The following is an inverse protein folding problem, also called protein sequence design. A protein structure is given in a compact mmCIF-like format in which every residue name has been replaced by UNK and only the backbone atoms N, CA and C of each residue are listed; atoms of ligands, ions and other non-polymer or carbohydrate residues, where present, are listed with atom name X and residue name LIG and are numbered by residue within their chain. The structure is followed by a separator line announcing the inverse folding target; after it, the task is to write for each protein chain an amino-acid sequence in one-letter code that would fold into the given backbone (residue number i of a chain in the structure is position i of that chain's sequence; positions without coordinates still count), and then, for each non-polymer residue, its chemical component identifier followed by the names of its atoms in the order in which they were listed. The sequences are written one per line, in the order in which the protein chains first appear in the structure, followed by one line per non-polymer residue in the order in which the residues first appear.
data_IF_843806099997
#
_entry.id   IF_843806099997
#
_cell.length_a   1.000
_cell.length_b   1.000
_cell.length_c   1.000
_cell.angle_alpha   90.00
_cell.angle_beta   90.00
_cell.angle_gamma   90.00
#
_symmetry.space_group_name_H-M   'P 1'
#
loop_
_entity.id
_entity.type
_entity.pdbx_description
1 polymer ?
#
# COMPACT_ATOMS: atom_id res chain seq x y z
N UNK A 1 16.58 -13.40 -15.34
CA UNK A 1 15.86 -12.43 -14.89
C UNK A 1 14.97 -12.69 -14.05
N UNK A 2 14.49 -11.56 -13.03
CA UNK A 2 14.12 -11.79 -11.74
C UNK A 2 12.78 -12.62 -11.32
N UNK A 3 11.97 -11.97 -12.33
CA UNK A 3 10.84 -12.87 -12.40
C UNK A 3 11.21 -14.43 -12.52
N UNK A 4 11.79 -15.19 -13.34
CA UNK A 4 12.33 -16.05 -13.72
C UNK A 4 12.47 -17.05 -12.11
N UNK A 5 13.56 -16.26 -10.96
CA UNK A 5 14.08 -17.08 -10.10
C UNK A 5 12.99 -16.86 -9.01
N UNK A 6 11.87 -15.93 -9.29
CA UNK A 6 10.46 -16.21 -8.08
C UNK A 6 9.88 -17.53 -8.41
N UNK A 7 9.97 -17.08 -9.57
CA UNK A 7 9.48 -18.73 -9.97
C UNK A 7 9.31 -19.55 -10.15
N UNK A 8 10.88 -19.76 -10.20
CA UNK A 8 11.66 -21.31 -9.88
C UNK A 8 11.80 -21.57 -8.09
N UNK A 9 11.33 -20.49 -7.21
CA UNK A 9 10.95 -21.09 -5.78
C UNK A 9 9.08 -20.86 -5.61
N UNK A 10 8.57 -20.86 -6.80
CA UNK A 10 7.07 -20.77 -6.29
C UNK A 10 6.41 -19.56 -6.01
N UNK A 11 7.21 -18.41 -5.97
CA UNK A 11 6.87 -16.94 -5.63
C UNK A 11 5.80 -16.86 -7.13
N UNK A 12 4.81 -16.28 -6.92
CA UNK A 12 4.03 -15.90 -8.26
C UNK A 12 4.06 -14.07 -8.53
N UNK A 13 4.14 -13.86 -9.47
CA UNK A 13 4.64 -12.55 -9.74
C UNK A 13 3.58 -12.16 -11.23
N UNK A 14 3.06 -10.77 -10.30
CA UNK A 14 2.76 -9.62 -11.67
C UNK A 14 3.71 -8.45 -11.93
N UNK A 15 3.36 -8.43 -13.30
CA UNK A 15 3.92 -7.17 -13.46
C UNK A 15 3.18 -6.05 -14.39
N UNK A 16 3.20 -4.98 -13.67
CA UNK A 16 3.01 -3.56 -14.09
C UNK A 16 3.22 -3.02 -15.51
N UNK A 17 2.66 -2.04 -16.19
CA UNK A 17 2.97 -1.56 -17.40
C UNK A 17 3.68 -0.52 -17.36
N UNK A 18 3.43 0.37 -16.08
CA UNK A 18 4.22 1.28 -15.59
C UNK A 18 4.24 1.54 -14.32
N UNK A 19 4.01 2.09 -13.59
CA UNK A 19 4.19 2.00 -11.69
C UNK A 19 3.17 0.59 -11.49
N UNK A 20 3.90 0.36 -10.22
CA UNK A 20 3.34 -0.91 -9.58
C UNK A 20 2.60 -0.57 -8.51
N UNK A 21 2.14 0.28 -8.00
CA UNK A 21 1.84 0.78 -6.88
C UNK A 21 0.40 0.43 -6.71
N UNK A 22 -0.40 1.03 -7.86
CA UNK A 22 -1.72 0.05 -8.20
C UNK A 22 -2.11 -1.01 -8.21
N UNK A 23 -1.59 -1.79 -8.83
CA UNK A 23 -0.97 -3.30 -8.95
C UNK A 23 -1.02 -4.02 -7.85
N UNK A 24 -0.23 -3.63 -6.96
CA UNK A 24 0.08 -3.88 -5.41
C UNK A 24 -0.81 -3.99 -4.94
N UNK A 25 -1.52 -2.90 -4.30
CA UNK A 25 -2.78 -2.47 -3.90
C UNK A 25 -4.01 -3.62 -4.07
N UNK A 26 -4.05 -3.55 -5.10
CA UNK A 26 -5.04 -4.04 -5.90
C UNK A 26 -5.02 -5.54 -5.30
N UNK A 27 -4.21 -5.79 -6.03
CA UNK A 27 -3.48 -7.75 -5.75
C UNK A 27 -4.09 -7.68 -3.98
N UNK A 28 -3.18 -7.07 -3.34
CA UNK A 28 -3.20 -7.39 -2.03
C UNK A 28 -4.79 -7.09 -1.83
N UNK A 29 -6.09 -5.92 -1.54
CA UNK A 29 -6.96 -6.41 -1.22
C UNK A 29 -7.84 -7.81 -2.05
N UNK A 30 -7.82 -7.99 -3.05
CA UNK A 30 -7.92 -9.07 -3.62
C UNK A 30 -7.92 -10.68 -2.71
N UNK A 31 -6.71 -10.64 -3.05
CA UNK A 31 -5.61 -11.11 -1.81
C UNK A 31 -6.75 -11.62 -0.51
N UNK A 32 -6.62 -9.88 0.30
CA UNK A 32 -7.61 -10.19 1.34
C UNK A 32 -9.48 -10.88 1.13
N UNK A 33 -10.01 -10.71 0.51
CA UNK A 33 -11.19 -11.40 0.50
C UNK A 33 -11.03 -12.86 -0.03
N UNK A 34 -10.28 -13.35 -0.43
CA UNK A 34 -9.81 -15.05 -0.33
C UNK A 34 -9.47 -15.50 1.11
N UNK A 35 -8.27 -14.84 1.81
CA UNK A 35 -7.84 -14.85 2.92
C UNK A 35 -8.30 -14.36 3.78
N UNK A 36 -9.01 -13.57 3.95
CA UNK A 36 -9.09 -12.49 5.45
C UNK A 36 -8.14 -11.74 5.60
N UNK A 37 -6.98 -11.64 5.13
CA UNK A 37 -6.31 -10.67 5.15
C UNK A 37 -5.07 -10.78 4.44
N UNK A 38 -4.00 -9.40 4.05
CA UNK A 38 -3.00 -9.63 3.39
C UNK A 38 -1.88 -8.19 3.79
N UNK A 39 -0.97 -8.60 3.11
CA UNK A 39 0.09 -7.51 3.80
C UNK A 39 1.24 -7.00 2.60
N UNK A 40 1.17 -6.40 2.43
CA UNK A 40 1.53 -4.97 0.98
C UNK A 40 3.33 -5.11 2.26
N UNK A 41 4.34 -5.22 1.83
CA UNK A 41 6.08 -5.32 2.38
C UNK A 41 6.60 -4.00 1.29
N UNK A 42 6.80 -3.15 2.19
CA UNK A 42 7.79 -1.84 0.86
C UNK A 42 8.02 -0.98 1.60
N UNK A 43 9.05 0.05 1.09
CA UNK A 43 9.32 1.37 1.49
C UNK A 43 8.35 2.50 1.24
N UNK A 44 7.93 2.85 0.16
CA UNK A 44 7.21 3.66 0.06
C UNK A 44 5.74 3.65 0.85
N UNK A 45 5.78 5.04 1.14
CA UNK A 45 4.49 5.59 1.90
C UNK A 45 3.19 5.41 0.55
N UNK A 46 3.48 5.85 -0.47
CA UNK A 46 2.67 6.08 -1.78
C UNK A 46 1.21 4.90 -1.88
N UNK A 47 2.33 3.86 -1.37
CA UNK A 47 1.12 2.56 -1.20
C UNK A 47 0.11 2.41 -0.25
N UNK A 48 0.64 3.08 1.60
CA UNK A 48 0.24 2.75 2.40
C UNK A 48 -1.40 4.32 1.70
N UNK A 49 -1.49 5.37 1.31
CA UNK A 49 -2.36 6.26 0.68
C UNK A 49 -2.85 5.81 -0.16
N UNK A 50 -2.71 5.01 -0.91
CA UNK A 50 -3.33 4.15 -2.13
C UNK A 50 -3.56 3.19 -1.40
N UNK A 51 -4.06 2.58 -1.05
CA UNK A 51 -4.44 1.41 0.42
C UNK A 51 -5.38 2.01 1.03
N UNK A 52 -5.24 3.24 1.92
CA UNK A 52 -6.43 4.06 2.81
C UNK A 52 -7.37 4.52 1.76
N UNK A 53 -6.76 4.61 0.14
CA UNK A 53 -8.06 5.83 -0.70
C UNK A 53 -8.44 4.82 -1.18
N UNK A 54 -8.17 3.12 -1.57
CA UNK A 54 -8.79 1.80 -2.32
C UNK A 54 -9.46 1.22 -1.26
N UNK A 55 -9.17 1.32 -0.49
CA UNK A 55 -10.43 0.31 0.59
C UNK A 55 -11.39 1.03 1.08
N UNK A 56 -12.47 -0.19 1.24
CA UNK A 56 -13.90 0.44 1.61
C UNK A 56 -13.62 0.43 3.13
N UNK A 57 -14.04 0.59 4.06
CA UNK A 57 -14.86 0.49 5.54
C UNK A 57 -15.02 -0.99 6.14
N UNK A 58 -16.13 -1.59 4.99
CA UNK A 58 -16.52 -2.66 5.07
C UNK A 58 -15.48 -4.28 4.29
N UNK A 59 -14.75 -3.47 4.24
CA UNK A 59 -13.79 -4.88 3.45
C UNK A 59 -12.90 -5.62 4.15
N UNK A 60 -12.34 -6.34 3.83
CA UNK A 60 -11.07 -7.31 4.86
C UNK A 60 -9.87 -6.54 5.07
N UNK A 61 -9.03 -6.55 6.24
CA UNK A 61 -8.17 -6.11 6.51
C UNK A 61 -6.83 -6.29 5.75
N UNK A 62 -6.43 -4.95 5.21
CA UNK A 62 -5.23 -5.12 4.51
C UNK A 62 -4.10 -4.19 5.15
N UNK A 63 -2.99 -5.44 6.07
CA UNK A 63 -1.53 -4.65 6.30
C UNK A 63 -0.69 -3.97 5.53
N UNK A 64 0.14 -2.78 5.48
CA UNK A 64 0.82 -2.46 5.43
C UNK A 64 2.32 -2.21 6.34
N UNK A 65 2.99 -3.50 6.14
CA UNK A 65 4.73 -3.40 6.43
C UNK A 65 5.08 -2.64 6.12
N UNK A 66 5.99 -0.73 6.54
CA UNK A 66 7.04 -0.68 5.79
C UNK A 66 8.12 -0.72 6.68
N UNK A 67 8.81 -1.00 5.53
CA UNK A 67 10.53 -2.12 6.45
C UNK A 67 11.04 -0.95 6.60
N UNK A 68 11.86 -1.51 7.96
CA UNK A 68 12.63 -0.16 8.34
C UNK A 68 14.18 0.01 7.74
N UNK A 69 14.85 1.17 7.82
CA UNK A 69 16.26 1.16 7.38
C UNK A 69 16.94 1.77 8.13
N UNK A 70 18.26 1.09 8.40
CA UNK A 70 19.12 1.39 9.17
C UNK A 70 18.43 1.82 10.82
N UNK A 71 18.36 2.88 11.18
CA UNK A 71 17.83 3.17 12.66
C UNK A 71 16.36 3.39 13.04
N UNK A 72 15.93 3.34 11.49
CA UNK A 72 14.36 2.97 11.46
C UNK A 72 13.36 2.25 11.86
N UNK A 73 12.64 2.08 12.60
CA UNK A 73 12.04 0.45 13.02
C UNK A 73 10.78 0.45 12.18
N UNK A 74 10.74 -0.75 11.67
CA UNK A 74 9.58 -1.08 11.08
C UNK A 74 8.88 -1.05 11.97
N UNK A 75 7.51 -0.44 10.57
CA UNK A 75 6.29 0.01 11.41
C UNK A 75 5.17 -0.66 10.67
N UNK A 76 3.68 -1.30 11.14
CA UNK A 76 2.73 -1.97 10.32
C UNK A 76 1.58 -0.97 10.67
N UNK A 77 1.03 -0.86 9.19
CA UNK A 77 -0.22 0.13 9.50
C UNK A 77 -1.54 -0.76 8.87
N UNK A 78 -3.30 -0.12 9.15
CA UNK A 78 -4.11 -0.75 8.40
C UNK A 78 -4.84 -0.05 7.54
N UNK A 79 -4.89 -1.00 6.98
CA UNK A 79 -6.04 -0.14 5.98
C UNK A 79 -7.11 0.50 6.34
N UNK A 80 -7.89 0.01 7.56
CA UNK A 80 -9.28 0.56 8.63
C UNK A 80 -8.54 1.39 9.52
N UNK A 81 -6.94 2.44 9.77
CA UNK A 81 -6.28 2.87 10.38
C UNK A 81 -7.15 4.63 10.22
N UNK A 82 -7.55 4.54 9.04
CA UNK A 82 -8.38 6.11 8.65
C UNK A 82 -10.31 6.19 9.03
N UNK A 83 -10.21 4.53 9.46
CA UNK A 83 -12.20 4.58 9.49
C UNK A 83 -12.53 5.90 10.61
N UNK A 84 -11.89 6.20 11.42
CA UNK A 84 -12.49 7.28 12.34
C UNK A 84 -12.29 8.53 11.86
N UNK A 85 -11.83 8.42 10.98
CA UNK A 85 -11.73 10.22 9.89
C UNK A 85 -12.04 9.83 8.24
N UNK A 86 -13.47 9.39 8.30
CA UNK A 86 -13.81 9.61 7.12
C UNK A 86 -13.90 10.21 5.95
N UNK A 87 -14.15 11.93 6.27
CA UNK A 87 -13.48 12.98 5.50
C UNK A 87 -11.91 12.95 5.59
N UNK A 88 -11.04 12.75 6.14
CA UNK A 88 -9.89 12.18 5.74
C UNK A 88 -9.49 11.07 4.72
N UNK A 89 -10.36 10.12 4.81
CA UNK A 89 -10.04 8.99 4.00
C UNK A 89 -10.70 9.31 2.97
N UNK A 90 -11.58 9.79 2.79
CA UNK A 90 -12.20 10.38 2.04
C UNK A 90 -11.36 11.12 0.68
N UNK A 91 -11.09 12.53 1.60
CA UNK A 91 -10.04 12.97 0.40
C UNK A 91 -8.38 12.90 0.34
N UNK A 92 -8.29 11.20 1.17
CA UNK A 92 -6.52 11.15 1.72
C UNK A 92 -5.64 11.66 0.04
N UNK A 93 -6.06 11.20 -0.92
CA UNK A 93 -4.73 11.70 -1.79
C UNK A 93 -4.88 13.01 -2.20
N UNK A 94 -6.38 13.87 -2.06
CA UNK A 94 -5.78 15.09 -2.08
C UNK A 94 -4.87 15.65 -0.74
N UNK A 95 -5.26 15.04 0.22
CA UNK A 95 -4.54 15.72 1.61
C UNK A 95 -2.95 15.18 1.40
N UNK A 96 -2.77 14.00 0.79
CA UNK A 96 -1.16 13.65 0.46
C UNK A 96 -0.59 14.46 -0.72
N UNK A 97 -1.52 14.88 -1.58
CA UNK A 97 -0.54 15.82 -2.75
C UNK A 97 -0.15 17.02 -2.13
N UNK A 98 -0.87 18.16 -0.65
CA UNK A 98 -0.31 18.63 -0.02
C UNK A 98 0.60 18.43 1.03
N UNK A 99 0.66 17.41 1.77
CA UNK A 99 1.35 17.01 2.83
C UNK A 99 2.62 16.95 2.48
N UNK A 100 3.26 16.14 1.31
CA UNK A 100 4.33 15.63 0.70
C UNK A 100 4.26 14.43 -0.03
N UNK A 101 4.48 14.59 -1.67
CA UNK A 101 4.19 13.15 -2.10
C UNK A 101 5.84 13.16 -1.84
N UNK A 102 6.60 11.52 -2.01
CA UNK A 102 8.01 11.01 -2.45
C UNK A 102 8.23 11.96 -3.66
N UNK A 103 7.74 12.58 -5.20
CA UNK A 103 8.33 13.55 -5.50
C UNK A 103 7.85 15.10 -4.89
N UNK A 104 8.94 15.69 -4.44
CA UNK A 104 9.21 17.06 -4.23
C UNK A 104 8.06 18.06 -4.52
N UNK A 105 6.78 18.28 -4.73
CA UNK A 105 6.39 19.48 -4.69
C UNK A 105 5.31 19.62 -3.31
N UNK A 106 5.86 19.63 -2.23
CA UNK A 106 4.99 20.16 -1.18
C UNK A 106 5.18 22.02 -1.78
N UNK A 107 3.66 22.64 -1.57
CA UNK A 107 3.76 24.01 -1.51
C UNK A 107 4.76 24.97 -0.58
N UNK A 108 5.35 24.63 0.28
CA UNK A 108 5.51 24.77 1.25
C UNK A 108 7.57 24.43 1.26
#
# INVERSE_FOLDING_TARGET
MLIGKLDSVDITTKQARDDADVLIVETAIEESEHHRTAVIVGEDIDLLVILIGRTQTHQEEVFFKKVGKGNVKTQIYSSKSFDKYPHCKKHIFFLHTFSGCDTTSAFF
#
